data_IF_424742573679
#
_entry.id   IF_424742573679
#
_cell.length_a   1.000
_cell.length_b   1.000
_cell.length_c   1.000
_cell.angle_alpha   90.00
_cell.angle_beta   90.00
_cell.angle_gamma   90.00
#
_symmetry.space_group_name_H-M   'P 1'
#
loop_
_entity.id
_entity.type
_entity.pdbx_description
1 polymer ?
#
# COMPACT_ATOMS: atom_id res chain seq x y z
N UNK A 1 -26.49 -21.95 -17.33
CA UNK A 1 -26.44 -20.64 -16.47
C UNK A 1 -24.78 -19.98 -16.69
N UNK A 2 -23.68 -20.53 -17.30
CA UNK A 2 -22.61 -20.75 -17.22
C UNK A 2 -22.34 -19.20 -18.81
N UNK A 3 -23.20 -19.38 -19.72
CA UNK A 3 -23.41 -18.63 -20.69
C UNK A 3 -23.98 -17.70 -20.70
N UNK A 4 -25.00 -16.94 -19.84
CA UNK A 4 -25.68 -15.84 -19.33
C UNK A 4 -24.37 -15.01 -18.82
N UNK A 5 -23.42 -15.98 -18.20
CA UNK A 5 -22.45 -15.05 -17.08
C UNK A 5 -21.33 -14.54 -18.53
N UNK A 6 -21.14 -15.13 -19.15
CA UNK A 6 -20.24 -15.00 -20.56
C UNK A 6 -21.30 -13.67 -21.22
N UNK A 7 -22.48 -14.03 -21.24
CA UNK A 7 -23.30 -12.82 -22.19
C UNK A 7 -23.35 -11.35 -21.69
N UNK A 8 -23.01 -11.44 -20.24
CA UNK A 8 -22.80 -10.29 -19.40
C UNK A 8 -21.50 -9.72 -19.53
N UNK A 9 -20.47 -10.54 -19.81
CA UNK A 9 -19.21 -10.23 -19.71
C UNK A 9 -18.64 -9.70 -21.45
N UNK A 10 -19.75 -10.06 -22.13
CA UNK A 10 -19.61 -9.73 -23.27
C UNK A 10 -20.24 -8.53 -23.95
N UNK A 11 -21.41 -8.08 -23.50
CA UNK A 11 -21.99 -6.87 -23.72
C UNK A 11 -21.08 -5.70 -23.39
N UNK A 12 -19.80 -5.62 -24.70
CA UNK A 12 -19.09 -4.53 -25.03
C UNK A 12 -19.74 -2.95 -25.14
N UNK A 13 -20.49 -2.76 -23.88
CA UNK A 13 -21.09 -1.59 -23.66
C UNK A 13 -20.34 -0.46 -24.49
N UNK A 14 -21.25 0.20 -25.40
CA UNK A 14 -21.08 0.95 -26.63
C UNK A 14 -20.98 2.29 -25.62
N UNK A 15 -20.43 2.68 -24.51
CA UNK A 15 -20.39 3.37 -23.45
C UNK A 15 -19.83 5.01 -24.27
N UNK A 16 -20.51 5.88 -24.04
CA UNK A 16 -19.49 7.31 -24.53
C UNK A 16 -18.33 7.55 -23.88
N UNK A 17 -17.23 8.23 -24.37
CA UNK A 17 -16.15 8.31 -23.94
C UNK A 17 -15.97 9.08 -22.70
N UNK A 18 -16.59 10.20 -22.01
CA UNK A 18 -17.62 10.39 -21.24
C UNK A 18 -17.76 9.66 -19.94
N UNK A 19 -18.71 8.54 -20.59
CA UNK A 19 -18.99 7.53 -19.26
C UNK A 19 -18.15 6.74 -18.87
N UNK A 20 -17.43 6.62 -20.04
CA UNK A 20 -15.72 5.28 -20.24
C UNK A 20 -14.75 5.88 -19.09
N UNK A 21 -15.00 7.04 -19.00
CA UNK A 21 -13.20 7.82 -18.06
C UNK A 21 -14.48 7.61 -16.73
N UNK A 22 -15.21 8.15 -16.77
CA UNK A 22 -15.95 8.44 -15.20
C UNK A 22 -16.16 7.08 -14.55
N UNK A 23 -16.35 5.90 -14.77
CA UNK A 23 -16.52 4.50 -14.75
C UNK A 23 -14.93 3.79 -14.50
N UNK A 24 -14.22 4.45 -14.86
CA UNK A 24 -12.67 4.53 -14.83
C UNK A 24 -12.30 4.96 -13.50
N UNK A 25 -12.76 6.23 -13.45
CA UNK A 25 -12.05 7.21 -12.27
C UNK A 25 -12.58 6.50 -11.06
N UNK A 26 -13.69 5.89 -11.25
CA UNK A 26 -14.59 5.52 -9.73
C UNK A 26 -14.11 3.63 -10.00
N UNK A 27 -13.08 3.66 -10.78
CA UNK A 27 -12.30 2.10 -10.74
C UNK A 27 -13.48 0.82 -11.14
N UNK A 28 -14.26 1.01 -11.48
CA UNK A 28 -15.54 0.34 -11.92
C UNK A 28 -15.52 -0.75 -13.58
N UNK A 29 -15.05 0.54 -14.40
CA UNK A 29 -15.29 -0.39 -15.39
C UNK A 29 -12.96 0.07 -16.25
N UNK A 30 -12.61 -0.47 -16.75
CA UNK A 30 -11.27 -0.37 -17.57
C UNK A 30 -11.61 0.63 -18.71
N UNK A 31 -10.88 1.35 -19.21
CA UNK A 31 -10.54 2.38 -20.50
C UNK A 31 -9.73 2.08 -21.10
N UNK A 32 -9.75 1.95 -22.49
CA UNK A 32 -8.71 2.23 -23.83
C UNK A 32 -7.91 3.18 -23.34
N UNK A 33 -6.52 2.90 -23.41
CA UNK A 33 -5.09 3.88 -22.87
C UNK A 33 -5.33 4.90 -24.28
N UNK A 34 -5.70 4.17 -25.38
CA UNK A 34 -5.27 5.24 -26.80
C UNK A 34 -6.55 6.20 -26.67
N UNK A 35 -7.67 6.12 -25.88
CA UNK A 35 -8.73 7.20 -26.12
C UNK A 35 -8.69 8.02 -25.32
N UNK A 36 -8.17 8.02 -23.84
CA UNK A 36 -7.54 8.55 -22.21
C UNK A 36 -6.33 9.38 -23.43
N UNK A 37 -5.35 9.23 -24.32
CA UNK A 37 -4.51 9.94 -24.73
C UNK A 37 -5.00 11.14 -25.69
N UNK A 38 -6.08 10.76 -26.20
CA UNK A 38 -6.78 12.11 -27.46
C UNK A 38 -6.88 13.15 -26.58
N UNK A 39 -6.65 14.43 -27.49
CA UNK A 39 -6.81 15.69 -27.00
C UNK A 39 -8.08 15.70 -25.93
N UNK A 40 -8.89 15.63 -26.71
CA UNK A 40 -10.15 15.61 -26.01
C UNK A 40 -10.63 14.49 -24.49
N UNK A 41 -9.89 13.50 -24.82
CA UNK A 41 -9.97 12.45 -23.55
C UNK A 41 -9.33 13.26 -22.20
N UNK A 42 -7.92 13.89 -22.56
CA UNK A 42 -7.09 14.84 -21.53
C UNK A 42 -7.62 15.32 -21.25
N UNK A 43 -8.68 16.51 -21.91
CA UNK A 43 -9.51 18.02 -21.43
C UNK A 43 -10.71 16.93 -20.12
N UNK A 44 -11.22 16.29 -20.88
CA UNK A 44 -12.41 15.17 -19.67
C UNK A 44 -11.79 15.26 -18.51
N UNK A 45 -10.49 14.44 -18.36
CA UNK A 45 -9.84 13.65 -17.26
C UNK A 45 -9.51 14.91 -16.69
N UNK A 46 -8.54 16.17 -17.06
CA UNK A 46 -8.62 16.92 -16.45
C UNK A 46 -10.01 17.80 -15.56
N UNK A 47 -11.20 17.96 -16.15
CA UNK A 47 -12.15 18.26 -15.58
C UNK A 47 -13.10 17.72 -14.89
N UNK A 48 -12.77 16.30 -15.01
CA UNK A 48 -13.40 15.03 -13.83
C UNK A 48 -12.65 15.32 -12.87
N UNK A 49 -11.34 15.64 -13.02
CA UNK A 49 -10.90 15.86 -11.19
C UNK A 49 -10.50 17.20 -10.85
N UNK A 50 -10.88 17.93 -11.50
CA UNK A 50 -10.94 19.19 -10.49
C UNK A 50 -12.76 19.76 -10.47
N UNK A 51 -13.55 18.88 -10.65
CA UNK A 51 -14.61 19.20 -10.39
C UNK A 51 -14.68 18.25 -8.95
N UNK A 52 -14.11 16.97 -9.11
CA UNK A 52 -13.74 16.40 -7.36
C UNK A 52 -12.91 17.14 -6.58
N UNK A 53 -11.72 17.90 -7.06
CA UNK A 53 -11.32 18.24 -6.14
C UNK A 53 -12.14 19.32 -5.71
N UNK A 54 -12.73 20.50 -6.60
CA UNK A 54 -13.49 21.49 -6.04
C UNK A 54 -14.38 20.56 -5.05
N UNK A 55 -15.00 19.70 -5.31
CA UNK A 55 -16.05 19.15 -4.28
C UNK A 55 -15.63 18.73 -2.58
N UNK A 56 -13.94 18.55 -2.93
CA UNK A 56 -13.24 17.87 -1.53
C UNK A 56 -13.20 19.68 -0.74
N UNK A 57 -12.62 20.37 -1.69
CA UNK A 57 -12.10 21.48 -0.72
C UNK A 57 -11.41 23.06 -1.97
N UNK A 58 -11.63 23.67 -1.71
CA UNK A 58 -11.18 25.10 -2.28
C UNK A 58 -10.10 25.16 -2.53
N UNK A 59 -9.10 24.77 -1.53
CA UNK A 59 -7.71 24.57 -1.64
C UNK A 59 -7.03 23.54 -2.72
N UNK A 60 -7.87 22.18 -2.97
CA UNK A 60 -7.80 21.76 -3.95
C UNK A 60 -8.07 22.35 -5.49
N UNK A 61 -8.52 23.27 -5.65
CA UNK A 61 -9.34 23.82 -7.06
C UNK A 61 -7.89 24.45 -7.76
N UNK A 62 -7.30 23.73 -8.03
CA UNK A 62 -5.90 24.23 -8.52
C UNK A 62 -5.64 23.47 -9.85
N UNK A 63 -5.85 24.61 -10.35
CA UNK A 63 -5.51 24.91 -12.42
C UNK A 63 -3.91 24.67 -12.36
N UNK A 64 -3.57 23.22 -13.20
CA UNK A 64 -2.80 23.02 -13.20
C UNK A 64 -1.87 24.27 -14.51
N UNK A 65 -0.31 24.31 -14.47
CA UNK A 65 -0.29 25.34 -15.63
C UNK A 65 -0.03 24.35 -16.99
N UNK A 66 -0.58 24.78 -18.29
CA UNK A 66 -0.45 24.18 -19.46
C UNK A 66 0.72 23.77 -19.81
N UNK A 67 1.83 23.33 -19.72
CA UNK A 67 3.63 23.14 -19.14
C UNK A 67 3.41 22.17 -18.25
N UNK A 68 2.76 21.85 -17.11
CA UNK A 68 2.85 21.19 -15.87
C UNK A 68 2.71 19.99 -16.69
N UNK A 69 2.11 19.58 -16.66
CA UNK A 69 2.08 18.03 -17.35
C UNK A 69 3.72 17.25 -17.71
N UNK A 70 3.52 18.45 -19.27
CA UNK A 70 5.09 18.37 -20.25
C UNK A 70 5.99 18.06 -19.03
N UNK A 71 6.34 18.80 -18.39
CA UNK A 71 7.48 18.97 -16.93
C UNK A 71 7.29 17.96 -16.25
N UNK A 72 6.41 17.66 -15.84
CA UNK A 72 6.12 16.13 -15.11
C UNK A 72 6.41 15.07 -15.74
N UNK A 73 6.11 14.75 -17.01
CA UNK A 73 6.03 13.60 -17.89
C UNK A 73 7.62 13.28 -18.13
N UNK A 74 8.34 14.47 -18.10
CA UNK A 74 9.87 14.71 -18.79
C UNK A 74 10.36 14.17 -17.57
N UNK A 75 9.98 14.86 -16.66
CA UNK A 75 10.78 14.39 -14.86
C UNK A 75 10.95 13.00 -14.66
N UNK A 76 9.82 12.23 -15.33
CA UNK A 76 9.55 11.19 -14.98
C UNK A 76 10.51 9.92 -16.04
N UNK A 77 10.21 10.55 -17.49
CA UNK A 77 10.90 9.54 -18.02
C UNK A 77 12.31 10.23 -17.80
N UNK A 78 13.21 11.14 -17.29
CA UNK A 78 14.51 10.89 -16.46
C UNK A 78 14.62 10.43 -15.57
N UNK A 79 13.90 9.97 -14.65
CA UNK A 79 14.29 8.89 -14.09
C UNK A 79 15.19 7.65 -14.20
N UNK A 80 15.99 6.95 -13.56
CA UNK A 80 17.13 6.30 -13.83
C UNK A 80 15.76 5.02 -12.99
N UNK A 81 15.69 4.24 -13.63
CA UNK A 81 14.77 2.54 -13.54
C UNK A 81 15.44 1.89 -12.54
N UNK A 82 14.64 1.90 -11.48
CA UNK A 82 15.02 1.10 -10.13
C UNK A 82 14.66 0.08 -10.36
N UNK A 83 15.31 -1.07 -10.86
CA UNK A 83 15.39 -2.49 -10.70
C UNK A 83 15.36 -2.91 -8.85
N UNK A 84 14.29 -2.44 -8.57
CA UNK A 84 13.84 -3.86 -7.15
C UNK A 84 14.21 -2.73 -5.95
N UNK A 85 13.82 -2.67 -4.84
CA UNK A 85 14.33 -2.51 -3.39
C UNK A 85 15.86 -3.49 -3.87
N UNK A 86 16.95 -2.86 -3.22
CA UNK A 86 17.96 -3.90 -2.87
C UNK A 86 17.61 -4.76 -2.09
N UNK A 87 17.30 -5.73 -1.83
CA UNK A 87 16.65 -6.82 -1.11
C UNK A 87 18.24 -7.43 0.02
N UNK A 88 18.98 -6.25 1.23
CA UNK A 88 19.99 -6.38 2.11
C UNK A 88 20.03 -7.62 2.15
N UNK A 89 20.55 -8.95 2.25
CA UNK A 89 20.50 -10.24 2.61
C UNK A 89 20.68 -9.92 3.82
N UNK A 90 20.28 -10.27 4.71
CA UNK A 90 20.61 -10.21 6.05
C UNK A 90 21.83 -11.07 6.74
N UNK A 91 23.02 -10.21 7.20
CA UNK A 91 24.20 -11.21 7.53
C UNK A 91 23.92 -12.65 7.87
N UNK A 92 24.90 -13.66 7.37
CA UNK A 92 24.82 -15.06 7.62
C UNK A 92 24.69 -15.62 9.21
N UNK A 93 25.56 -14.44 10.03
CA UNK A 93 25.49 -14.63 10.98
C UNK A 93 24.71 -14.79 12.02
N UNK A 94 23.59 -13.94 11.74
CA UNK A 94 22.54 -13.78 12.09
C UNK A 94 21.59 -14.74 12.25
N UNK A 95 21.58 -15.43 11.56
CA UNK A 95 20.72 -16.97 11.62
C UNK A 95 21.42 -17.98 12.32
N UNK A 96 22.71 -17.97 12.93
CA UNK A 96 23.44 -18.57 13.97
C UNK A 96 23.40 -18.27 14.79
N UNK A 97 23.11 -16.67 15.59
CA UNK A 97 23.33 -16.17 16.75
C UNK A 97 21.91 -16.81 17.82
N UNK A 98 20.98 -16.65 17.08
CA UNK A 98 19.49 -17.27 17.43
C UNK A 98 19.53 -18.85 17.90
N UNK A 99 20.76 -19.61 18.24
CA UNK A 99 20.26 -21.32 18.88
C UNK A 99 21.35 -21.27 20.07
N UNK A 100 21.97 -20.12 20.25
CA UNK A 100 22.69 -20.05 21.84
C UNK A 100 21.45 -18.92 22.79
N UNK A 101 20.79 -18.36 22.75
CA UNK A 101 20.24 -17.58 23.90
C UNK A 101 18.82 -18.89 23.97
N UNK A 102 18.42 -19.52 23.56
CA UNK A 102 17.29 -20.65 24.30
C UNK A 102 17.84 -21.64 25.08
N UNK A 103 19.51 -21.58 25.36
CA UNK A 103 19.71 -22.60 26.49
C UNK A 103 19.93 -22.16 27.90
N UNK A 104 20.12 -21.08 27.59
CA UNK A 104 20.73 -20.51 29.08
C UNK A 104 19.65 -20.49 29.88
N UNK A 105 18.28 -19.92 29.49
CA UNK A 105 16.77 -20.14 30.52
C UNK A 105 16.69 -21.38 31.41
N UNK A 106 16.74 -22.37 31.00
CA UNK A 106 16.00 -23.58 31.89
C UNK A 106 17.42 -24.48 32.91
N UNK A 107 18.25 -23.95 33.27
CA UNK A 107 18.85 -24.19 34.21
C UNK A 107 19.65 -23.24 35.07
N UNK A 108 18.72 -22.25 35.36
CA UNK A 108 18.84 -21.37 36.39
C UNK A 108 17.46 -21.69 37.20
N UNK A 109 17.04 -22.31 37.18
CA UNK A 109 15.27 -22.61 37.57
C UNK A 109 15.21 -23.41 38.58
N UNK A 110 16.10 -24.51 38.42
CA UNK A 110 16.05 -26.15 39.66
C UNK A 110 16.08 -25.40 40.77
N UNK A 111 16.94 -24.64 40.91
CA UNK A 111 17.72 -24.34 42.64
C UNK A 111 17.07 -23.49 43.08
N UNK A 112 15.61 -22.30 42.33
CA UNK A 112 15.26 -21.64 43.22
C UNK A 112 13.51 -22.31 43.79
N UNK A 113 13.29 -23.26 43.67
CA UNK A 113 11.74 -23.62 44.09
C UNK A 113 12.18 -24.36 45.34
N UNK A 114 12.66 -23.86 47.11
CA UNK A 114 11.93 -24.06 48.32
C UNK A 114 12.04 -22.53 48.32
N UNK A 115 10.93 -21.76 47.96
CA UNK A 115 10.53 -21.05 49.02
C UNK A 115 8.63 -21.29 49.40
N UNK A 116 8.27 -20.78 50.05
CA UNK A 116 6.62 -21.21 50.24
C UNK A 116 6.19 -20.49 49.87
N UNK A 117 5.00 -20.23 49.33
CA UNK A 117 3.68 -19.74 48.85
C UNK A 117 3.61 -17.98 49.42
N UNK A 118 3.46 -17.21 48.14
CA UNK A 118 2.77 -15.51 48.62
C UNK A 118 2.16 -14.96 47.36
N UNK A 119 0.62 -15.46 47.69
CA UNK A 119 -0.41 -14.66 46.74
C UNK A 119 0.23 -13.97 46.18
N UNK A 120 0.22 -13.82 44.68
CA UNK A 120 0.30 -12.33 44.02
C UNK A 120 -1.30 -12.36 42.40
N UNK A 121 -1.47 -11.09 42.54
CA UNK A 121 -3.00 -10.31 41.77
C UNK A 121 -2.14 -11.19 40.50
N UNK A 122 -3.36 -11.33 39.72
CA UNK A 122 -3.06 -11.49 38.18
C UNK A 122 -3.33 -10.06 37.90
N UNK A 123 -1.84 -9.52 37.11
CA UNK A 123 -1.66 -8.29 36.52
C UNK A 123 -2.42 -8.74 35.17
N UNK A 124 -3.18 -8.33 34.37
CA UNK A 124 -3.02 -8.40 33.01
C UNK A 124 -2.55 -8.45 32.04
N UNK A 125 -1.95 -9.55 31.08
CA UNK A 125 -0.84 -9.00 30.41
C UNK A 125 -1.29 -8.12 29.17
N UNK A 126 -0.92 -6.51 29.32
CA UNK A 126 -1.49 -5.55 27.95
C UNK A 126 -0.17 -6.10 26.71
N UNK A 127 -1.30 -6.84 25.60
CA UNK A 127 -0.80 -6.79 24.99
C UNK A 127 0.44 -5.66 24.55
N UNK A 128 1.58 -6.07 23.80
CA UNK A 128 2.18 -4.74 23.43
C UNK A 128 1.59 -4.09 21.79
N UNK A 129 1.38 -3.15 22.03
CA UNK A 129 0.75 -1.83 20.97
C UNK A 129 1.45 -2.14 19.76
N UNK A 130 2.86 -2.29 19.99
CA UNK A 130 4.31 -2.21 18.59
C UNK A 130 3.79 -3.23 17.88
N UNK A 131 3.56 -5.07 18.20
CA UNK A 131 3.04 -5.99 17.16
C UNK A 131 1.66 -5.76 16.66
N UNK A 132 0.74 -5.18 18.02
CA UNK A 132 -0.78 -5.17 17.03
C UNK A 132 -0.50 -4.59 16.00
N UNK A 133 0.15 -3.18 16.13
CA UNK A 133 0.17 -2.14 15.06
C UNK A 133 0.59 -2.61 13.60
N UNK A 134 1.68 -3.48 14.19
CA UNK A 134 2.17 -4.32 12.56
C UNK A 134 1.49 -5.04 12.08
N UNK A 135 0.63 -6.23 12.86
CA UNK A 135 -0.38 -7.07 11.92
C UNK A 135 -1.49 -6.53 11.64
N UNK A 136 -2.19 -5.16 12.49
CA UNK A 136 -2.93 -4.41 11.57
C UNK A 136 -2.82 -3.58 10.21
N UNK A 137 -1.40 -3.09 10.10
CA UNK A 137 -1.00 -2.65 9.51
C UNK A 137 -0.63 -3.42 7.97
N UNK A 138 -0.23 -4.47 8.04
CA UNK A 138 -0.02 -5.78 7.24
C UNK A 138 -1.47 -6.02 6.57
N UNK A 139 -2.83 -6.61 7.84
CA UNK A 139 -3.86 -6.51 7.28
C UNK A 139 -4.63 -5.94 6.32
N UNK A 140 -4.17 -4.17 6.81
CA UNK A 140 -4.83 -3.40 6.10
C UNK A 140 -4.27 -3.02 4.38
N UNK A 141 -2.95 -3.81 4.28
CA UNK A 141 -2.63 -3.73 3.16
C UNK A 141 -2.42 -4.89 2.00
N UNK A 142 -2.89 -5.75 3.05
CA UNK A 142 -3.64 -6.78 2.21
C UNK A 142 -5.18 -6.69 1.52
N UNK A 143 -6.03 -6.06 2.14
CA UNK A 143 -7.17 -5.55 1.61
C UNK A 143 -7.48 -4.67 0.50
N UNK A 144 -6.19 -3.62 0.96
CA UNK A 144 -6.07 -2.51 -0.09
C UNK A 144 -5.36 -3.14 -1.56
N UNK A 145 -4.82 -3.75 -1.75
CA UNK A 145 -3.65 -4.22 -2.40
C UNK A 145 -2.80 -4.16 -3.25
N UNK A 146 -2.55 -2.79 -2.30
CA UNK A 146 -0.95 -2.65 -1.96
C UNK A 146 0.17 -3.06 -1.74
N UNK A 147 1.15 -3.93 -2.35
CA UNK A 147 2.12 -4.49 -1.91
C UNK A 147 3.01 -3.82 -1.01
N UNK A 148 4.15 -4.79 -0.17
CA UNK A 148 4.72 -4.15 0.95
C UNK A 148 5.86 -2.92 0.91
N UNK A 149 5.38 -1.68 1.09
CA UNK A 149 6.85 -0.70 1.20
C UNK A 149 7.22 -0.73 1.78
N UNK A 150 8.60 -0.57 1.74
CA UNK A 150 10.02 -0.51 2.49
C UNK A 150 9.51 0.55 3.21
N UNK A 151 9.48 0.97 4.69
CA UNK A 151 10.22 2.58 4.92
C UNK A 151 11.55 2.60 5.40
N UNK A 152 12.62 3.48 4.73
CA UNK A 152 13.81 4.32 4.52
C UNK A 152 13.75 5.16 5.46
N UNK A 153 13.91 5.36 6.51
CA UNK A 153 14.43 6.20 7.04
C UNK A 153 16.03 6.88 6.98
N UNK A 154 16.19 8.05 6.86
CA UNK A 154 17.26 8.35 6.38
C UNK A 154 17.86 9.15 7.71
N UNK A 155 18.93 8.55 8.08
CA UNK A 155 19.80 9.44 9.07
C UNK A 155 20.29 10.36 8.43
N UNK A 156 20.56 11.69 8.73
CA UNK A 156 21.31 12.58 8.26
C UNK A 156 22.58 12.62 9.54
N UNK A 157 23.59 13.07 9.01
CA UNK A 157 25.16 13.23 9.28
C UNK A 157 25.09 14.75 8.49
#
# INVERSE_FOLDING_TARGET
MQAKKQEYLDQKLDLSLEESISLWIDSEHPIDAEQLDSPYGRQLWDSYHLIGDVLRSEELAIEPSELFYARVSKAIDEEPTVFAPNATKPPVWRRWSMSLAVVGAAVLLTFLMVQPESVTEEAPVLASADDLWADYIDAHRAMTGVGPASYVSYMGN
#
